data_IF_635669252942
#
_entry.id   IF_635669252942
#
_cell.length_a   1.000
_cell.length_b   1.000
_cell.length_c   1.000
_cell.angle_alpha   90.00
_cell.angle_beta   90.00
_cell.angle_gamma   90.00
#
_symmetry.space_group_name_H-M   'P 1'
#
loop_
_entity.id
_entity.type
_entity.pdbx_description
1 polymer ?
#
# COMPACT_ATOMS: atom_id res chain seq x y z
N UNK A 1 -8.89 -15.06 11.91
CA UNK A 1 -7.85 -15.86 12.50
C UNK A 1 -6.71 -16.84 12.03
N UNK A 2 -6.05 -16.84 10.94
CA UNK A 2 -5.29 -17.94 10.08
C UNK A 2 -4.35 -18.25 11.32
N UNK A 3 -4.14 -19.81 11.38
CA UNK A 3 -2.69 -20.13 12.22
C UNK A 3 -2.46 -21.07 11.49
N UNK A 4 -2.11 -20.72 10.27
CA UNK A 4 -1.92 -21.62 8.86
C UNK A 4 -0.66 -20.87 8.55
N UNK A 5 -0.02 -20.42 8.46
CA UNK A 5 1.47 -19.65 7.92
C UNK A 5 2.70 -21.04 8.07
N UNK A 6 2.41 -21.88 7.82
CA UNK A 6 3.42 -22.95 8.52
C UNK A 6 4.91 -23.14 7.67
N UNK A 7 4.63 -22.34 6.53
CA UNK A 7 5.57 -22.19 5.71
C UNK A 7 6.58 -21.14 6.28
N UNK A 8 7.88 -21.26 6.71
CA UNK A 8 8.31 -19.42 7.12
C UNK A 8 8.90 -18.93 5.85
N UNK A 9 8.81 -19.34 4.78
CA UNK A 9 9.33 -19.01 3.46
C UNK A 9 8.31 -19.05 2.24
N UNK A 10 8.42 -18.35 1.44
CA UNK A 10 7.63 -18.44 -0.25
C UNK A 10 8.42 -19.82 -0.80
N UNK A 11 7.59 -20.83 -1.23
CA UNK A 11 7.96 -21.65 -2.34
C UNK A 11 9.26 -21.50 -3.50
N UNK A 12 10.50 -22.41 -3.26
CA UNK A 12 11.72 -21.79 -4.06
C UNK A 12 11.43 -21.44 -5.31
N UNK A 13 10.63 -21.83 -6.35
CA UNK A 13 10.31 -21.40 -7.50
C UNK A 13 9.65 -20.18 -7.64
N UNK A 14 9.30 -19.62 -6.56
CA UNK A 14 8.83 -18.27 -6.85
C UNK A 14 9.79 -17.78 -6.08
N UNK A 15 10.92 -17.89 -5.63
CA UNK A 15 12.13 -17.13 -4.84
C UNK A 15 12.71 -17.03 -6.41
N UNK A 16 13.33 -17.82 -6.59
CA UNK A 16 13.74 -18.04 -8.15
C UNK A 16 13.30 -16.78 -9.04
N UNK A 17 11.75 -17.04 -9.20
CA UNK A 17 11.04 -16.07 -10.38
C UNK A 17 11.86 -14.28 -10.12
N UNK A 18 11.66 -14.76 -8.64
CA UNK A 18 12.01 -12.96 -7.84
C UNK A 18 13.19 -12.79 -8.20
N UNK A 19 14.18 -13.15 -8.39
CA UNK A 19 15.77 -13.39 -7.93
C UNK A 19 15.89 -13.63 -9.96
N UNK A 20 15.70 -13.43 -10.34
CA UNK A 20 15.66 -13.65 -11.91
C UNK A 20 15.27 -12.24 -12.67
N UNK A 21 14.54 -12.06 -12.18
CA UNK A 21 13.99 -10.04 -12.27
C UNK A 21 14.46 -9.49 -11.05
N UNK A 22 15.92 -9.67 -10.45
CA UNK A 22 16.59 -8.91 -9.50
C UNK A 22 15.53 -7.92 -8.56
N UNK A 23 14.41 -8.77 -8.14
CA UNK A 23 13.75 -7.93 -6.71
C UNK A 23 14.47 -8.66 -5.59
N UNK A 24 14.75 -7.72 -4.59
CA UNK A 24 15.50 -8.41 -3.29
C UNK A 24 14.09 -8.38 -2.23
N UNK A 25 14.21 -9.64 -1.75
CA UNK A 25 13.06 -9.69 -0.80
C UNK A 25 13.22 -9.61 0.42
N UNK A 26 12.72 -9.36 1.33
CA UNK A 26 12.89 -9.35 2.79
C UNK A 26 11.92 -10.09 3.31
N UNK A 27 11.78 -10.86 4.33
CA UNK A 27 10.66 -11.94 5.23
C UNK A 27 10.43 -10.76 6.27
N UNK A 28 9.21 -10.68 6.40
CA UNK A 28 8.24 -10.30 7.98
C UNK A 28 8.76 -10.89 8.89
N UNK A 29 8.98 -11.17 9.87
CA UNK A 29 9.49 -12.10 10.95
C UNK A 29 8.22 -12.86 11.33
N UNK A 30 7.69 -13.67 11.42
CA UNK A 30 6.32 -14.92 11.47
C UNK A 30 5.78 -14.26 13.52
N UNK A 31 4.34 -14.33 13.19
CA UNK A 31 3.83 -13.99 14.00
C UNK A 31 2.73 -14.50 14.89
N UNK A 32 2.63 -14.33 16.15
CA UNK A 32 1.91 -15.67 17.11
C UNK A 32 0.43 -15.60 16.30
N UNK A 33 0.14 -14.23 16.23
CA UNK A 33 -0.98 -14.16 15.99
C UNK A 33 -0.81 -13.16 14.39
N UNK A 34 -1.71 -13.25 13.26
CA UNK A 34 -1.57 -12.74 12.15
C UNK A 34 -3.87 -12.30 12.25
N UNK A 35 -3.97 -11.15 11.61
CA UNK A 35 -4.74 -10.31 11.18
C UNK A 35 -4.41 -9.44 10.22
N UNK A 36 -5.35 -9.02 9.35
CA UNK A 36 -5.41 -8.34 8.61
C UNK A 36 -4.91 -6.53 9.13
N UNK A 37 -5.53 -6.13 10.69
CA UNK A 37 -5.07 -5.09 11.23
C UNK A 37 -3.64 -4.93 10.87
N UNK A 38 -2.94 -5.87 11.84
CA UNK A 38 -1.52 -6.20 12.07
C UNK A 38 -0.96 -6.02 10.78
N UNK A 39 -0.98 -7.03 9.50
CA UNK A 39 -0.52 -6.92 8.32
C UNK A 39 -0.36 -5.50 7.78
N UNK A 40 -1.61 -4.58 8.11
CA UNK A 40 -1.33 -3.01 7.13
C UNK A 40 -0.88 -2.25 7.74
N UNK A 41 -0.18 -2.83 8.80
CA UNK A 41 0.67 -1.79 9.62
C UNK A 41 2.11 -2.24 9.79
N UNK A 42 2.71 -3.56 8.95
CA UNK A 42 4.16 -3.92 8.30
C UNK A 42 4.54 -3.04 7.56
N UNK A 43 3.44 -2.57 6.63
CA UNK A 43 3.55 -1.22 5.47
C UNK A 43 4.43 -0.05 6.02
N UNK A 44 4.80 -0.17 6.94
CA UNK A 44 5.87 0.75 7.72
C UNK A 44 7.09 0.43 8.28
N UNK A 45 7.20 -0.88 7.98
CA UNK A 45 8.69 -1.43 8.00
C UNK A 45 9.54 -1.36 7.17
N UNK A 46 9.18 -0.65 6.40
CA UNK A 46 10.36 0.04 4.78
C UNK A 46 10.96 1.35 5.22
N UNK A 47 10.24 1.99 6.92
CA UNK A 47 11.10 3.13 7.72
C UNK A 47 12.32 2.92 8.58
N UNK A 48 12.51 1.62 8.38
CA UNK A 48 13.83 0.75 8.86
C UNK A 48 15.04 0.22 7.83
N UNK A 49 14.46 0.85 6.36
CA UNK A 49 15.41 0.39 5.45
C UNK A 49 16.30 1.60 4.94
N UNK A 50 16.67 1.95 5.62
CA UNK A 50 17.97 3.21 6.07
C UNK A 50 19.01 3.43 4.96
N UNK A 51 19.13 1.85 4.13
CA UNK A 51 20.14 1.82 3.11
C UNK A 51 19.48 3.20 1.75
N UNK A 52 18.37 3.65 1.81
CA UNK A 52 17.60 4.23 1.34
C UNK A 52 17.05 5.26 1.57
N UNK A 53 17.31 6.41 0.83
CA UNK A 53 16.66 7.83 1.64
C UNK A 53 15.15 7.85 1.29
N UNK A 54 14.81 6.82 0.23
CA UNK A 54 12.73 7.18 0.57
C UNK A 54 12.22 5.96 -0.15
N UNK A 55 11.51 5.53 0.01
CA UNK A 55 11.00 4.75 -0.64
C UNK A 55 9.49 4.74 -0.85
N UNK A 56 9.05 4.31 -2.24
CA UNK A 56 7.86 4.04 -2.99
C UNK A 56 7.28 2.89 -2.26
N UNK A 57 6.50 3.14 -1.23
CA UNK A 57 5.55 1.74 -1.30
C UNK A 57 4.32 1.63 -2.41
N UNK A 58 4.03 0.38 -2.78
CA UNK A 58 2.89 -0.06 -4.04
C UNK A 58 2.42 -1.11 -3.01
N UNK A 59 1.15 -1.15 -2.91
CA UNK A 59 0.43 -2.72 -2.37
C UNK A 59 0.68 -3.81 -3.66
N UNK A 60 0.54 -4.92 -3.43
CA UNK A 60 0.68 -5.84 -4.14
C UNK A 60 -0.07 -6.02 -5.60
N UNK A 61 -1.13 -5.44 -4.83
CA UNK A 61 -2.21 -5.07 -5.97
C UNK A 61 -2.74 -4.23 -6.68
N UNK A 62 -1.42 -3.48 -6.72
CA UNK A 62 -1.05 -2.15 -7.52
C UNK A 62 -0.34 -2.65 -8.97
N UNK A 63 -1.04 -2.37 -10.12
CA UNK A 63 -0.03 -2.67 -11.36
C UNK A 63 0.62 -1.46 -11.86
N UNK A 64 1.57 -0.82 -11.96
CA UNK A 64 1.87 0.30 -12.68
C UNK A 64 1.89 0.36 -14.46
N UNK A 65 1.45 1.47 -14.94
CA UNK A 65 1.25 1.31 -16.43
C UNK A 65 2.36 2.10 -17.06
N UNK A 66 3.06 3.11 -16.23
CA UNK A 66 3.68 3.88 -16.89
C UNK A 66 5.14 3.88 -16.01
N UNK A 67 6.63 5.05 -16.74
CA UNK A 67 7.15 5.15 -15.51
C UNK A 67 7.05 5.76 -14.39
N UNK A 68 7.46 5.13 -13.36
CA UNK A 68 7.11 5.83 -11.55
C UNK A 68 8.33 7.12 -11.22
N UNK A 69 9.33 6.91 -11.44
CA UNK A 69 10.88 7.72 -11.43
C UNK A 69 10.85 8.75 -11.37
N UNK A 70 9.71 10.00 -12.20
CA UNK A 70 9.37 10.83 -12.20
C UNK A 70 8.84 11.37 -10.65
N UNK A 71 8.04 10.58 -9.97
CA UNK A 71 7.68 10.72 -9.09
C UNK A 71 8.15 10.31 -7.76
N UNK A 72 9.20 8.95 -7.86
CA UNK A 72 10.21 9.17 -7.18
C UNK A 72 11.46 10.30 -7.21
N UNK A 73 11.99 10.90 -7.81
CA UNK A 73 12.95 11.67 -8.14
C UNK A 73 12.61 13.31 -8.07
N UNK A 74 11.42 13.44 -8.28
CA UNK A 74 11.13 15.06 -7.90
C UNK A 74 11.00 15.84 -7.02
N UNK A 75 12.08 16.99 -6.76
CA UNK A 75 12.40 17.86 -6.32
C UNK A 75 11.26 19.30 -5.55
N UNK A 76 9.54 18.41 -6.20
CA UNK A 76 9.01 19.36 -5.53
C UNK A 76 8.56 19.07 -4.36
N UNK A 77 8.56 17.85 -3.99
CA UNK A 77 8.14 17.13 -3.08
C UNK A 77 8.52 17.28 -1.67
N UNK A 78 8.13 17.74 -0.53
CA UNK A 78 8.46 17.00 0.94
C UNK A 78 8.86 15.61 0.96
N UNK A 79 9.04 15.50 2.37
CA UNK A 79 10.25 14.38 2.80
C UNK A 79 9.29 13.29 2.21
N UNK A 80 7.91 13.27 2.76
CA UNK A 80 6.80 12.58 2.60
C UNK A 80 5.97 12.87 1.17
N UNK A 81 5.53 12.07 1.09
CA UNK A 81 4.38 12.29 -0.17
C UNK A 81 3.08 10.54 -0.31
N UNK A 82 1.71 11.36 -0.69
CA UNK A 82 0.85 10.69 -0.63
C UNK A 82 0.26 11.12 -1.60
N UNK A 83 -0.87 10.21 -1.79
CA UNK A 83 -1.77 10.67 -3.08
C UNK A 83 -3.14 10.60 -2.45
N UNK A 84 -4.21 11.08 -3.08
CA UNK A 84 -5.35 11.70 -2.54
C UNK A 84 -6.10 10.04 -2.34
N UNK A 85 -6.86 10.12 -1.27
CA UNK A 85 -7.82 8.88 -1.57
C UNK A 85 -9.29 8.93 -1.56
N UNK A 86 -9.73 7.76 -1.95
CA UNK A 86 -11.37 8.24 -2.65
C UNK A 86 -12.14 8.50 -1.39
N UNK A 87 -12.17 8.03 -0.28
CA UNK A 87 -13.28 8.11 0.57
C UNK A 87 -12.47 8.46 2.32
N UNK A 88 -10.95 8.74 2.00
CA UNK A 88 -10.20 8.59 3.28
C UNK A 88 -8.87 9.95 2.63
N UNK A 89 -8.32 10.67 3.35
CA UNK A 89 -7.73 11.41 3.13
C UNK A 89 -6.55 10.94 2.22
N UNK A 90 -5.72 10.07 2.92
CA UNK A 90 -4.55 9.48 2.45
C UNK A 90 -4.91 8.24 1.81
N UNK A 91 -4.53 7.74 0.32
CA UNK A 91 -4.48 6.26 0.17
C UNK A 91 -3.83 5.53 0.68
N UNK A 92 -3.91 4.22 1.82
CA UNK A 92 -3.13 3.42 1.93
C UNK A 92 -2.31 2.30 1.27
N UNK A 93 -2.17 2.32 -0.08
CA UNK A 93 -1.86 1.25 -1.29
C UNK A 93 -0.38 2.17 -2.00
N UNK A 94 -0.22 3.82 -2.25
CA UNK A 94 0.61 4.22 -2.87
C UNK A 94 0.93 5.49 -1.62
N UNK A 95 2.35 5.29 -1.79
CA UNK A 95 3.12 6.35 -1.00
C UNK A 95 4.58 6.33 -0.80
N UNK A 96 4.86 7.78 -0.81
CA UNK A 96 6.72 7.79 -0.96
C UNK A 96 7.12 8.55 1.24
N UNK A 97 7.42 7.14 1.28
CA UNK A 97 7.97 7.94 2.96
C UNK A 97 9.75 8.23 2.73
N UNK A 98 10.17 9.25 3.63
CA UNK A 98 11.52 8.68 3.87
C UNK A 98 11.68 8.08 5.09
N UNK A 99 13.18 7.29 5.24
CA UNK A 99 13.37 6.56 6.08
C UNK A 99 13.98 6.59 7.12
N UNK A 100 13.87 6.13 8.07
CA UNK A 100 14.96 6.59 9.16
C UNK A 100 13.82 6.78 10.63
N UNK A 101 12.76 6.78 10.84
CA UNK A 101 11.43 6.78 11.73
C UNK A 101 11.11 6.06 12.10
N UNK A 102 11.51 4.70 12.03
CA UNK A 102 10.76 3.43 12.66
C UNK A 102 10.23 3.45 14.03
N UNK A 103 11.29 3.74 14.75
CA UNK A 103 10.81 3.86 16.34
C UNK A 103 10.14 4.74 16.60
N UNK A 104 10.11 5.80 15.94
CA UNK A 104 8.80 7.08 16.14
C UNK A 104 7.31 6.61 15.94
N UNK A 105 7.32 5.89 14.45
CA UNK A 105 6.20 5.30 14.42
C UNK A 105 5.47 4.03 14.92
N UNK A 106 6.79 3.23 15.45
CA UNK A 106 6.37 2.14 16.63
C UNK A 106 5.78 2.48 17.83
N UNK A 107 6.65 3.40 18.17
CA UNK A 107 5.90 4.59 19.62
C UNK A 107 4.16 4.71 19.53
N UNK A 108 4.35 5.24 18.10
CA UNK A 108 2.77 5.65 17.83
C UNK A 108 1.81 4.37 17.86
N UNK A 109 1.94 3.93 17.51
CA UNK A 109 1.60 2.27 17.79
C UNK A 109 1.24 1.78 18.80
N UNK A 110 2.43 1.75 19.27
CA UNK A 110 2.00 0.85 20.94
C UNK A 110 1.32 2.05 21.73
N UNK A 111 1.43 3.26 21.92
CA UNK A 111 0.76 4.33 22.63
C UNK A 111 -1.10 3.83 22.07
N UNK A 112 -1.12 4.16 20.75
CA UNK A 112 -2.29 3.90 20.20
C UNK A 112 -3.34 2.21 20.39
N UNK A 113 -2.40 1.50 20.65
CA UNK A 113 -2.37 -0.11 20.82
C UNK A 113 -3.13 -0.54 22.53
N UNK A 114 -1.52 0.50 23.05
CA UNK A 114 -2.20 0.27 24.38
C UNK A 114 -3.43 1.04 25.67
N UNK A 115 -3.63 2.37 24.44
CA UNK A 115 -5.24 2.63 24.86
C UNK A 115 -6.30 2.07 24.36
N UNK A 116 -6.07 1.36 23.21
CA UNK A 116 -7.45 0.59 22.62
C UNK A 116 -7.52 -0.71 23.00
N UNK A 117 -6.65 -1.09 24.20
CA UNK A 117 -6.95 -2.24 25.51
C UNK A 117 -8.31 -1.59 26.36
N UNK A 118 -8.38 -0.78 26.80
CA UNK A 118 -8.61 0.20 27.62
C UNK A 118 -9.94 0.80 27.27
N UNK A 119 -10.35 0.76 25.93
CA UNK A 119 -11.69 1.24 25.18
C UNK A 119 -12.94 0.24 25.31
N UNK A 120 -13.99 0.80 25.28
CA UNK A 120 -15.25 -0.20 24.69
C UNK A 120 -15.00 0.07 23.27
N UNK A 121 -15.74 -1.05 22.91
CA UNK A 121 -15.98 -1.46 21.44
C UNK A 121 -16.15 0.25 21.18
N UNK A 122 -15.89 0.76 19.36
CA UNK A 122 -14.96 0.25 18.79
C UNK A 122 -13.43 0.24 18.89
N UNK A 123 -13.27 0.53 20.38
CA UNK A 123 -11.60 0.12 20.46
C UNK A 123 -10.81 1.33 20.15
N UNK A 124 -11.75 2.21 19.64
CA UNK A 124 -11.13 3.24 19.25
C UNK A 124 -12.32 4.94 19.02
N UNK A 125 -11.09 5.51 19.52
CA UNK A 125 -11.38 7.37 19.93
C UNK A 125 -11.63 7.43 18.70
N UNK A 126 -12.94 7.98 18.16
CA UNK A 126 -13.09 8.64 17.18
C UNK A 126 -12.98 10.02 16.96
N UNK A 127 -12.80 10.68 17.51
CA UNK A 127 -12.36 11.82 17.93
C UNK A 127 -11.10 12.43 18.17
N UNK A 128 -10.24 11.55 19.06
CA UNK A 128 -8.64 11.56 18.75
C UNK A 128 -7.08 10.66 17.76
N UNK A 129 -8.86 9.58 17.62
CA UNK A 129 -7.83 8.63 17.08
C UNK A 129 -6.31 8.55 17.20
N UNK A 130 -5.59 8.94 16.09
CA UNK A 130 -4.45 8.55 16.41
C UNK A 130 -3.46 9.64 17.31
N UNK A 131 -4.14 10.58 17.94
CA UNK A 131 -3.67 11.50 18.70
C UNK A 131 -3.84 12.80 18.34
N UNK A 132 -4.67 12.88 17.76
CA UNK A 132 -5.08 14.56 17.25
C UNK A 132 -6.45 14.94 16.96
N UNK A 133 -7.15 15.83 17.58
CA UNK A 133 -8.58 16.18 17.27
C UNK A 133 -8.52 16.52 16.10
N UNK A 134 -10.02 16.10 15.30
CA UNK A 134 -10.09 16.83 13.67
C UNK A 134 -11.50 17.84 13.93
N UNK A 135 -12.32 18.15 15.03
CA UNK A 135 -13.10 18.75 15.53
C UNK A 135 -12.99 20.35 14.25
N UNK A 136 -11.41 20.74 14.62
CA UNK A 136 -11.44 22.14 13.81
C UNK A 136 -10.11 22.29 12.94
N UNK A 137 -10.36 20.79 12.07
CA UNK A 137 -9.39 21.02 10.91
C UNK A 137 -10.24 19.18 10.62
N UNK A 138 -10.99 19.25 10.09
CA UNK A 138 -11.38 18.62 9.03
C UNK A 138 -10.81 17.50 8.49
N UNK A 139 -10.56 16.46 8.04
CA UNK A 139 -10.35 15.69 7.05
C UNK A 139 -10.62 15.77 5.50
N UNK A 140 -9.96 16.14 4.52
CA UNK A 140 -10.70 15.71 3.54
C UNK A 140 -10.21 14.99 2.20
N UNK A 141 -11.05 14.14 1.70
CA UNK A 141 -10.71 13.36 0.43
C UNK A 141 -11.83 14.20 -0.53
N UNK A 142 -11.38 12.91 -2.43
CA UNK A 142 -12.08 13.03 -3.03
C UNK A 142 -13.63 13.21 -2.81
N UNK A 143 -14.01 12.19 -1.96
CA UNK A 143 -15.64 12.05 -2.33
C UNK A 143 -16.80 12.84 -1.01
N UNK A 144 -15.14 12.69 0.25
CA UNK A 144 -15.91 12.43 1.68
C UNK A 144 -15.22 13.59 2.18
N UNK A 145 -15.69 14.34 3.37
CA UNK A 145 -15.02 15.19 4.66
C UNK A 145 -15.37 14.49 5.75
N UNK A 146 -14.82 14.68 6.72
CA UNK A 146 -15.37 14.38 8.18
C UNK A 146 -14.68 15.52 9.58
N UNK A 147 -14.83 15.73 10.74
CA UNK A 147 -14.57 16.21 11.83
C UNK A 147 -13.74 15.45 12.58
N UNK A 148 -14.14 13.86 12.46
CA UNK A 148 -13.82 12.48 12.94
C UNK A 148 -13.17 11.74 12.42
N UNK A 149 -12.20 10.59 13.12
CA UNK A 149 -11.69 9.66 12.44
C UNK A 149 -12.27 8.46 11.86
N UNK A 150 -13.67 8.72 11.17
CA UNK A 150 -14.60 7.80 10.70
C UNK A 150 -14.32 7.15 9.31
N UNK A 151 -13.51 7.73 8.33
CA UNK A 151 -13.24 7.32 7.09
C UNK A 151 -12.24 5.75 7.35
N UNK A 152 -12.27 5.30 6.33
CA UNK A 152 -11.87 3.78 5.83
C UNK A 152 -10.66 3.73 6.67
N UNK A 153 -10.54 2.43 7.51
CA UNK A 153 -9.14 2.32 7.77
C UNK A 153 -8.54 3.52 8.69
N UNK A 154 -9.68 4.09 9.43
CA UNK A 154 -8.56 5.56 9.95
C UNK A 154 -8.45 5.10 11.12
N UNK A 155 -8.44 3.97 12.06
CA UNK A 155 -8.05 2.94 12.98
C UNK A 155 -6.38 2.32 12.50
N UNK A 156 -6.47 1.68 11.16
CA UNK A 156 -5.46 1.61 10.96
C UNK A 156 -4.42 1.94 9.89
N UNK A 157 -3.94 2.01 8.96
CA UNK A 157 -2.68 1.93 7.74
C UNK A 157 -3.31 3.29 7.16
N UNK A 158 -4.37 3.46 6.70
CA UNK A 158 -4.83 4.48 6.08
C UNK A 158 -4.38 5.91 7.27
N UNK A 159 -5.35 5.46 8.23
CA UNK A 159 -5.27 6.55 9.80
C UNK A 159 -4.00 6.85 10.31
N UNK A 160 -2.92 5.80 10.29
CA UNK A 160 -2.00 5.90 10.78
C UNK A 160 -0.96 6.68 9.95
N UNK A 161 -0.87 5.89 8.38
CA UNK A 161 -0.13 7.14 7.13
C UNK A 161 -0.86 8.79 8.10
N UNK A 162 -2.21 9.18 7.30
CA UNK A 162 -2.32 10.38 7.90
C UNK A 162 -1.52 11.16 8.84
N UNK A 163 -2.22 10.18 10.29
CA UNK A 163 -1.52 11.17 10.92
C UNK A 163 -0.20 11.14 11.39
N UNK A 164 1.01 10.10 11.08
CA UNK A 164 2.57 10.24 11.01
C UNK A 164 2.90 11.22 9.93
N UNK A 165 2.21 11.28 8.63
CA UNK A 165 2.79 12.36 7.32
C UNK A 165 2.30 13.84 7.98
N UNK A 166 0.95 13.96 8.60
CA UNK A 166 0.24 15.07 8.18
C UNK A 166 1.15 16.10 9.64
N UNK A 167 0.32 15.35 11.23
CA UNK A 167 0.71 15.83 12.30
C UNK A 167 2.00 15.44 12.99
N UNK A 168 2.42 14.54 13.00
CA UNK A 168 3.71 13.80 13.49
C UNK A 168 5.13 14.76 12.67
N UNK A 169 5.16 14.10 11.60
CA UNK A 169 5.63 14.17 10.91
C UNK A 169 6.27 16.00 10.59
N UNK A 170 4.78 16.25 10.22
CA UNK A 170 5.05 17.80 9.33
C UNK A 170 5.40 18.14 8.43
N UNK A 171 5.39 17.01 7.39
CA UNK A 171 6.12 17.49 6.26
C UNK A 171 5.37 16.41 5.33
N UNK A 172 4.30 16.90 4.32
CA UNK A 172 3.73 15.40 3.56
C UNK A 172 3.15 16.42 2.30
N UNK A 173 3.86 16.22 1.25
CA UNK A 173 3.37 16.47 -0.25
C UNK A 173 2.05 15.85 -0.75
N UNK A 174 0.60 16.17 -1.07
CA UNK A 174 -0.74 15.43 -1.23
C UNK A 174 -0.67 15.74 -2.54
N UNK A 175 -0.66 14.61 -3.54
CA UNK A 175 -1.13 14.50 -4.66
C UNK A 175 -2.85 14.25 -5.17
N UNK A 176 -3.19 15.32 -5.28
CA UNK A 176 -4.61 14.92 -5.86
C UNK A 176 -4.92 14.28 -7.37
N UNK A 177 -6.43 13.88 -7.72
CA UNK A 177 -6.61 13.25 -8.92
C UNK A 177 -6.44 14.28 -10.21
N UNK A 178 -6.50 15.47 -9.55
CA UNK A 178 -6.26 16.78 -10.71
C UNK A 178 -4.61 16.77 -11.05
N UNK A 179 -4.04 16.16 -10.46
CA UNK A 179 -2.39 16.78 -10.36
C UNK A 179 -1.89 17.89 -9.77
N UNK A 180 -2.89 18.47 -8.73
CA UNK A 180 -2.07 19.58 -7.88
C UNK A 180 -1.81 19.07 -7.20
N UNK A 181 -0.40 19.74 -6.15
CA UNK A 181 -0.04 19.48 -5.20
C UNK A 181 -0.31 20.35 -4.03
N UNK A 182 -0.72 19.82 -2.75
CA UNK A 182 -0.96 20.42 -1.30
C UNK A 182 0.54 20.17 -0.73
N UNK A 183 1.02 20.89 -0.16
CA UNK A 183 2.07 20.80 0.83
C UNK A 183 1.79 21.27 2.64
N UNK A 184 1.54 19.71 3.36
CA UNK A 184 1.36 20.29 4.23
C UNK A 184 2.49 19.60 5.46
N UNK A 185 2.90 21.23 6.36
CA UNK A 185 3.37 21.20 7.12
C UNK A 185 4.65 22.32 8.13
N UNK A 186 5.35 22.69 8.43
CA UNK A 186 5.70 23.33 9.62
C UNK A 186 6.31 24.43 8.84
N UNK A 187 5.31 25.86 9.05
CA UNK A 187 5.84 27.15 8.11
C UNK A 187 6.50 28.13 9.55
N UNK A 188 6.96 27.39 10.53
CA UNK A 188 7.59 28.38 11.07
C UNK A 188 7.30 29.09 12.22
N UNK A 189 5.53 28.48 12.31
CA UNK A 189 4.91 29.46 13.66
C UNK A 189 4.61 28.10 14.10
N UNK A 190 4.23 28.50 16.00
CA UNK A 190 3.57 26.87 16.53
C UNK A 190 1.93 27.18 16.05
N UNK A 191 1.77 26.17 14.97
CA UNK A 191 0.57 26.71 14.12
C UNK A 191 -0.12 25.44 14.98
N UNK A 192 -1.51 25.72 15.84
CA UNK A 192 -2.27 24.51 16.42
C UNK A 192 -3.11 23.61 15.20
N UNK A 193 -3.10 24.46 13.81
CA UNK A 193 -3.60 23.51 13.10
C UNK A 193 -2.25 23.49 11.55
N UNK A 194 -2.42 22.35 10.77
CA UNK A 194 -1.21 22.14 9.72
C UNK A 194 -2.25 22.36 8.27
N UNK A 195 -2.01 23.92 8.19
CA UNK A 195 -3.23 23.97 7.19
C UNK A 195 -2.25 24.25 6.11
N UNK A 196 -2.43 23.55 4.44
CA UNK A 196 -1.47 23.84 3.39
C UNK A 196 -0.95 25.21 3.56
N UNK A 197 0.59 25.31 3.29
CA UNK A 197 1.20 26.63 3.40
C UNK A 197 1.44 26.81 1.95
N UNK A 198 1.85 25.94 1.15
CA UNK A 198 1.51 26.11 0.00
C UNK A 198 1.20 24.71 -1.06
N UNK A 199 -0.15 25.66 -1.81
CA UNK A 199 -0.71 24.65 -2.79
C UNK A 199 -0.33 24.99 -3.59
N UNK A 200 0.66 24.19 -4.78
CA UNK A 200 1.61 24.31 -6.23
C UNK A 200 -0.03 24.17 -7.15
N UNK A 201 -0.02 24.95 -7.81
CA UNK A 201 -1.12 24.71 -8.92
C UNK A 201 -0.57 24.57 -10.20
N UNK A 202 0.59 24.33 -10.01
CA UNK A 202 1.88 23.34 -10.99
C UNK A 202 1.28 21.84 -10.57
N UNK A 203 0.84 21.41 -12.26
CA UNK A 203 0.07 20.15 -11.99
C UNK A 203 1.47 19.42 -11.93
N UNK A 204 1.68 18.66 -11.79
CA UNK A 204 3.06 17.38 -11.40
C UNK A 204 2.24 16.44 -12.65
N UNK A 205 2.56 16.99 -14.20
CA UNK A 205 2.56 16.37 -15.12
C UNK A 205 3.90 15.81 -15.69
N UNK A 206 3.53 14.31 -16.04
CA UNK A 206 4.72 13.92 -16.90
C UNK A 206 4.26 13.22 -17.95
N UNK A 207 3.75 13.38 -19.10
CA UNK A 207 2.59 13.15 -20.16
C UNK A 207 3.65 12.65 -21.39
N UNK A 208 4.82 12.94 -21.26
CA UNK A 208 5.55 12.13 -22.32
C UNK A 208 6.25 10.77 -21.59
N UNK A 209 5.79 10.51 -20.64
CA UNK A 209 6.49 9.21 -20.44
C UNK A 209 5.08 7.92 -21.08
N UNK A 210 5.64 7.15 -22.23
CA UNK A 210 5.43 5.61 -22.65
C UNK A 210 4.52 5.31 -21.79
N UNK A 211 2.84 5.14 -22.02
CA UNK A 211 1.92 4.09 -21.00
C UNK A 211 1.33 3.39 -21.56
N UNK A 212 1.01 2.10 -21.37
CA UNK A 212 0.72 0.95 -21.70
C UNK A 212 -1.58 1.70 -21.15
N UNK A 213 -2.14 1.65 -22.21
CA UNK A 213 -3.46 2.23 -22.21
C UNK A 213 -4.46 1.28 -21.86
N UNK A 214 -5.29 1.26 -21.11
CA UNK A 214 -5.84 -0.03 -20.06
C UNK A 214 -7.39 1.05 -20.42
N UNK A 215 -8.72 0.51 -20.70
CA UNK A 215 -9.94 0.44 -20.09
C UNK A 215 -9.70 1.01 -19.06
N UNK A 216 -10.80 2.21 -18.41
CA UNK A 216 -11.03 2.78 -17.19
C UNK A 216 -10.80 3.59 -16.54
N UNK A 217 -11.26 4.11 -15.24
CA UNK A 217 -11.74 5.25 -14.87
C UNK A 217 -9.98 5.95 -14.84
N UNK A 218 -8.89 5.17 -14.32
CA UNK A 218 -7.73 6.16 -13.70
C UNK A 218 -7.10 6.49 -15.33
N UNK A 219 -7.29 6.64 -16.55
CA UNK A 219 -7.27 6.84 -18.02
C UNK A 219 -7.32 8.20 -17.80
N UNK A 220 -8.50 8.63 -16.92
CA UNK A 220 -8.69 9.77 -17.28
C UNK A 220 -8.18 10.69 -16.45
N UNK A 221 -7.63 10.36 -15.32
CA UNK A 221 -6.61 11.06 -14.49
C UNK A 221 -4.96 11.47 -14.90
N UNK A 222 -5.04 12.65 -13.90
CA UNK A 222 -3.39 13.23 -14.13
C UNK A 222 -2.65 12.03 -13.36
N UNK A 223 -1.31 12.69 -13.94
CA UNK A 223 -0.22 11.43 -13.29
C UNK A 223 0.07 11.64 -11.57
N UNK A 224 0.41 10.94 -10.88
CA UNK A 224 0.56 9.48 -11.48
C UNK A 224 -0.76 8.71 -11.23
N UNK A 225 -1.95 9.21 -11.27
CA UNK A 225 -3.30 7.90 -11.06
C UNK A 225 -3.26 7.48 -12.38
N UNK A 226 -3.09 8.18 -13.61
CA UNK A 226 -3.22 7.57 -14.80
C UNK A 226 -1.87 6.05 -14.92
N UNK A 227 -1.20 6.55 -14.67
CA UNK A 227 -0.28 5.56 -14.22
C UNK A 227 -0.15 4.23 -13.76
N UNK A 228 -1.05 3.88 -13.30
CA UNK A 228 -1.26 2.97 -12.45
C UNK A 228 -2.83 2.01 -12.50
N UNK A 229 -2.83 0.79 -12.31
CA UNK A 229 -4.07 0.65 -11.93
C UNK A 229 -4.27 -0.08 -10.44
N UNK A 230 -5.53 0.20 -9.51
CA UNK A 230 -5.35 -0.55 -7.77
C UNK A 230 -6.37 -1.14 -7.57
N UNK A 231 -6.50 -2.87 -7.93
CA UNK A 231 -7.25 -4.09 -8.06
C UNK A 231 -7.67 -3.91 -6.34
N UNK A 232 -8.57 -2.72 -6.25
CA UNK A 232 -9.53 -3.09 -4.96
C UNK A 232 -10.29 -3.85 -4.65
N UNK A 233 -10.29 -4.50 -2.76
CA UNK A 233 -11.66 -5.42 -3.12
C UNK A 233 -11.98 -6.52 -3.58
N UNK A 234 -12.89 -6.61 -4.37
CA UNK A 234 -13.57 -7.98 -5.30
C UNK A 234 -12.91 -7.55 -6.47
N UNK A 235 -12.13 -6.38 -6.97
CA UNK A 235 -11.92 -6.42 -8.16
C UNK A 235 -10.36 -7.08 -8.23
N UNK A 236 -10.00 -7.75 -7.21
CA UNK A 236 -8.59 -8.46 -7.54
C UNK A 236 -8.33 -9.23 -8.71
N UNK A 237 -7.48 -9.48 -9.42
CA UNK A 237 -7.03 -10.11 -10.73
C UNK A 237 -7.27 -11.81 -10.29
N UNK A 238 -6.96 -12.29 -9.03
CA UNK A 238 -6.74 -13.67 -8.89
C UNK A 238 -8.41 -13.92 -7.94
N UNK A 239 -9.07 -12.74 -7.92
CA UNK A 239 -10.31 -13.32 -7.43
C UNK A 239 -11.73 -13.65 -8.18
N UNK A 240 -12.80 -14.42 -7.88
CA UNK A 240 -13.39 -14.61 -8.65
C UNK A 240 -13.13 -15.64 -10.10
N UNK A 241 -12.30 -16.32 -9.73
CA UNK A 241 -11.85 -17.31 -10.72
C UNK A 241 -10.37 -17.32 -11.54
N UNK A 242 -9.67 -16.25 -11.07
CA UNK A 242 -8.63 -15.51 -12.13
C UNK A 242 -9.19 -15.19 -13.17
N UNK A 243 -8.05 -15.49 -14.00
CA UNK A 243 -7.85 -15.34 -15.49
C UNK A 243 -9.31 -15.56 -16.56
N UNK A 244 -9.91 -14.14 -16.91
CA UNK A 244 -10.87 -14.15 -18.02
C UNK A 244 -10.65 -15.16 -19.24
N UNK A 245 -12.30 -15.52 -19.83
CA UNK A 245 -12.31 -16.75 -20.43
C UNK A 245 -11.77 -16.19 -21.57
N UNK A 246 -11.32 -14.98 -21.97
CA UNK A 246 -10.34 -15.15 -23.36
C UNK A 246 -8.94 -14.22 -23.26
N UNK A 247 -8.56 -14.73 -21.68
CA UNK A 247 -7.21 -14.05 -21.53
C UNK A 247 -6.33 -15.69 -21.87
N UNK A 248 -5.34 -15.54 -22.54
CA UNK A 248 -4.17 -14.68 -22.04
C UNK A 248 -3.21 -14.63 -23.28
N UNK A 249 -3.65 -13.75 -24.56
CA UNK A 249 -3.74 -13.81 -25.58
C UNK A 249 -3.00 -12.30 -26.33
N UNK A 250 -1.89 -12.51 -27.02
CA UNK A 250 -1.87 -10.36 -27.37
C UNK A 250 -2.90 -9.65 -28.18
N UNK A 251 -3.83 -10.19 -28.85
CA UNK A 251 -5.18 -9.78 -29.48
C UNK A 251 -5.69 -9.67 -28.04
N UNK A 252 -5.62 -9.99 -26.94
CA UNK A 252 -6.48 -9.99 -26.06
C UNK A 252 -5.78 -9.38 -24.49
N UNK A 253 -4.79 -9.12 -24.67
CA UNK A 253 -4.72 -8.53 -23.53
C UNK A 253 -4.86 -7.19 -22.97
N UNK A 254 -4.75 -6.19 -23.79
CA UNK A 254 -5.58 -4.72 -23.43
C UNK A 254 -6.82 -4.53 -23.40
N UNK A 255 -8.30 -5.35 -23.34
CA UNK A 255 -9.10 -5.07 -23.26
C UNK A 255 -9.90 -5.38 -22.13
N UNK A 256 -9.02 -5.23 -21.09
CA UNK A 256 -9.02 -4.91 -19.24
C UNK A 256 -7.60 -4.83 -18.41
N UNK A 257 -7.39 -4.15 -17.66
CA UNK A 257 -6.62 -4.49 -16.56
C UNK A 257 -6.17 -5.67 -16.37
N UNK A 258 -7.54 -6.86 -15.57
CA UNK A 258 -7.28 -7.81 -15.44
C UNK A 258 -6.54 -8.72 -16.53
N UNK A 259 -7.19 -8.45 -18.05
CA UNK A 259 -6.74 -9.21 -19.25
C UNK A 259 -4.95 -8.68 -19.29
N UNK A 260 -4.60 -7.63 -18.78
CA UNK A 260 -3.21 -7.24 -18.81
C UNK A 260 -2.47 -7.95 -17.62
N UNK A 261 -3.11 -7.86 -16.44
CA UNK A 261 -2.16 -8.86 -15.47
C UNK A 261 -2.25 -9.95 -15.79
N UNK A 262 -3.30 -10.68 -16.52
CA UNK A 262 -2.73 -12.06 -16.34
C UNK A 262 -2.53 -12.62 -17.43
N UNK A 263 -2.43 -11.85 -18.80
CA UNK A 263 -1.21 -11.88 -19.29
C UNK A 263 -0.17 -11.74 -19.37
N UNK A 264 0.57 -10.62 -18.62
CA UNK A 264 1.97 -10.38 -18.41
C UNK A 264 2.49 -11.22 -17.38
N UNK A 265 2.04 -12.28 -16.09
CA UNK A 265 1.58 -13.29 -15.49
C UNK A 265 2.24 -14.72 -16.36
N UNK A 266 1.41 -14.94 -17.47
CA UNK A 266 1.14 -16.02 -18.16
C UNK A 266 2.44 -15.94 -19.21
N UNK A 267 3.43 -15.02 -19.69
CA UNK A 267 4.22 -14.47 -20.55
C UNK A 267 5.78 -14.97 -19.39
N UNK A 268 5.47 -14.34 -18.23
CA UNK A 268 6.72 -14.17 -17.32
C UNK A 268 7.01 -15.85 -16.86
N UNK A 269 5.68 -16.18 -16.50
CA UNK A 269 5.60 -17.46 -15.92
C UNK A 269 6.39 -18.81 -17.24
N UNK A 270 6.02 -18.19 -18.24
CA UNK A 270 6.54 -19.14 -19.90
C UNK A 270 8.26 -18.83 -20.22
N UNK A 271 8.71 -17.53 -19.71
CA UNK A 271 9.56 -17.50 -20.24
C UNK A 271 10.82 -17.94 -18.66
N UNK A 272 10.29 -18.09 -17.82
CA UNK A 272 10.84 -18.88 -16.63
C UNK A 272 10.64 -20.33 -16.60
N UNK A 273 9.81 -21.05 -18.14
CA UNK A 273 9.60 -22.35 -17.74
C UNK A 273 8.93 -23.17 -16.95
N UNK A 274 8.03 -22.28 -16.15
CA UNK A 274 7.37 -22.87 -15.21
C UNK A 274 5.58 -23.26 -15.74
N UNK A 275 5.70 -24.68 -15.55
CA UNK A 275 4.54 -24.99 -15.91
C UNK A 275 3.74 -25.91 -14.91
N UNK A 276 4.18 -25.80 -13.34
CA UNK A 276 3.24 -25.67 -12.64
C UNK A 276 1.87 -25.08 -12.45
N UNK A 277 2.04 -23.70 -13.03
CA UNK A 277 0.93 -22.63 -12.90
C UNK A 277 0.29 -22.98 -14.58
N UNK A 278 -0.43 -22.96 -14.63
CA UNK A 278 -1.43 -22.34 -15.67
C UNK A 278 -2.55 -21.53 -15.67
N UNK A 279 -1.99 -20.50 -16.08
CA UNK A 279 -3.11 -19.30 -15.39
C UNK A 279 -4.27 -18.82 -15.55
N UNK A 280 -5.08 -19.74 -16.92
CA UNK A 280 -6.69 -19.91 -17.45
C UNK A 280 -6.98 -20.58 -15.95
N UNK A 281 -6.63 -21.66 -15.28
CA UNK A 281 -7.39 -22.79 -14.84
C UNK A 281 -6.73 -22.34 -13.21
N UNK A 282 -5.70 -22.40 -12.68
CA UNK A 282 -5.11 -22.41 -11.32
C UNK A 282 -6.17 -22.04 -10.30
N UNK A 283 -6.79 -20.34 -10.28
CA UNK A 283 -7.75 -19.81 -10.11
C UNK A 283 -9.07 -20.44 -10.07
N UNK A 284 -9.25 -21.48 -11.04
CA UNK A 284 -10.99 -22.24 -11.00
C UNK A 284 -11.22 -22.98 -9.91
N UNK A 285 -10.16 -23.81 -10.01
CA UNK A 285 -10.72 -24.82 -8.82
C UNK A 285 -10.70 -24.07 -7.44
N UNK A 286 -10.08 -23.43 -7.29
CA UNK A 286 -9.75 -22.74 -5.93
C UNK A 286 -11.04 -22.08 -5.65
N UNK A 287 -12.02 -21.37 -6.93
CA UNK A 287 -13.66 -20.32 -6.50
C UNK A 287 -14.25 -20.60 -5.53
N UNK A 288 -14.38 -20.98 -5.09
CA UNK A 288 -15.04 -21.06 -3.28
C UNK A 288 -14.12 -21.11 -2.28
N UNK A 289 -12.73 -21.33 -2.35
CA UNK A 289 -12.17 -20.97 -1.25
C UNK A 289 -11.11 -19.90 -1.20
N UNK A 290 -10.94 -18.87 -2.02
CA UNK A 290 -10.24 -17.38 -2.31
C UNK A 290 -10.59 -16.59 -1.11
N UNK A 291 -11.82 -16.95 0.06
CA UNK A 291 -11.84 -15.64 1.23
C UNK A 291 -10.22 -15.23 1.33
N UNK A 292 -9.45 -14.70 1.48
CA UNK A 292 -8.42 -14.00 2.24
C UNK A 292 -8.51 -14.62 3.50
N UNK A 293 -7.14 -15.12 4.21
CA UNK A 293 -7.53 -16.19 5.10
C UNK A 293 -7.20 -14.77 6.42
N UNK A 294 -6.81 -13.63 6.16
CA UNK A 294 -6.89 -12.83 7.09
C UNK A 294 -8.23 -11.63 6.95
N UNK A 295 -8.86 -12.15 5.86
CA UNK A 295 -10.10 -11.17 5.83
C UNK A 295 -9.75 -9.88 4.62
N UNK A 296 -10.80 -9.41 4.18
CA UNK A 296 -10.49 -8.41 3.06
C UNK A 296 -10.61 -6.76 3.84
N UNK A 297 -10.50 -6.76 5.32
CA UNK A 297 -10.20 -5.14 5.66
C UNK A 297 -9.90 -5.66 7.00
N UNK A 298 -9.12 -4.66 7.73
CA UNK A 298 -9.03 -4.48 9.57
C UNK A 298 -10.42 -4.27 10.00
N UNK A 299 -10.37 -4.86 11.10
CA UNK A 299 -11.87 -4.99 12.21
C UNK A 299 -11.23 -3.97 13.66
N UNK A 300 -12.24 -3.55 13.89
CA UNK A 300 -12.20 -3.20 15.61
C UNK A 300 -11.62 -4.35 16.91
N UNK A 301 -12.26 -5.68 16.27
CA UNK A 301 -11.92 -6.61 17.70
C UNK A 301 -10.13 -7.22 17.14
N UNK A 302 -9.44 -6.85 16.02
CA UNK A 302 -8.39 -7.37 15.31
C UNK A 302 -7.26 -6.45 16.36
N UNK A 303 -7.81 -5.43 16.65
CA UNK A 303 -7.05 -4.21 17.70
C UNK A 303 -6.35 -4.87 18.94
N UNK A 304 -7.45 -5.42 19.57
CA UNK A 304 -7.45 -5.56 21.67
C UNK A 304 -6.44 -6.53 21.76
N UNK A 305 -6.08 -7.50 20.61
CA UNK A 305 -4.92 -7.96 21.04
C UNK A 305 -3.99 -8.12 19.87
N UNK A 306 -3.48 -7.18 19.45
CA UNK A 306 -2.92 -6.95 18.48
C UNK A 306 -1.46 -6.68 19.17
N UNK A 307 -0.03 -6.84 18.66
CA UNK A 307 1.19 -6.83 19.74
C UNK A 307 1.73 -6.37 18.38
N UNK A 308 2.06 -5.23 18.11
CA UNK A 308 2.73 -4.54 16.76
C UNK A 308 4.11 -4.36 17.56
N UNK A 309 4.83 -5.03 16.46
CA UNK A 309 6.50 -4.83 16.84
C UNK A 309 6.87 -4.73 15.21
N UNK A 310 7.25 -3.33 14.93
CA UNK A 310 8.20 -3.22 13.58
C UNK A 310 9.34 -3.15 13.86
N UNK A 311 9.93 -3.57 15.41
CA UNK A 311 11.26 -3.56 15.50
C UNK A 311 11.95 -4.42 15.02
N UNK A 312 11.42 -5.49 15.13
CA UNK A 312 12.18 -6.87 14.66
C UNK A 312 12.61 -6.70 13.23
N UNK A 313 13.86 -6.94 13.41
CA UNK A 313 14.15 -6.45 11.79
C UNK A 313 13.95 -7.41 10.87
N UNK A 314 13.45 -6.88 9.18
CA UNK A 314 13.21 -7.25 8.19
C UNK A 314 14.73 -8.32 7.75
N UNK A 315 14.68 -9.76 7.73
CA UNK A 315 15.76 -10.55 7.18
C UNK A 315 15.92 -10.76 5.51
N UNK A 316 16.75 -10.19 4.91
CA UNK A 316 17.15 -10.62 3.69
C UNK A 316 17.42 -11.98 3.36
N UNK A 317 16.10 -12.52 2.33
CA UNK A 317 16.06 -14.00 1.94
C UNK A 317 17.55 -13.77 0.67
N UNK A 318 18.20 -14.82 1.05
CA UNK A 318 19.27 -15.00 0.18
C UNK A 318 18.48 -16.72 -0.40
N UNK A 319 18.86 -16.99 -1.45
CA UNK A 319 18.78 -18.47 -2.50
C UNK A 319 19.85 -19.19 -1.74
N UNK A 320 19.95 -20.06 -1.58
CA UNK A 320 20.76 -20.59 -1.13
C UNK A 320 21.35 -20.98 -1.91
N UNK A 321 22.46 -20.91 -2.22
CA UNK A 321 23.72 -21.15 -2.99
C UNK A 321 24.07 -22.83 -2.60
N UNK A 322 23.00 -23.76 -3.20
CA UNK A 322 23.22 -25.24 -2.87
C UNK A 322 23.59 -25.51 -4.41
N UNK A 323 24.07 -25.56 -5.15
CA UNK A 323 25.01 -26.45 -5.78
C UNK A 323 26.12 -26.55 -6.91
N UNK A 324 27.13 -25.83 -6.27
CA UNK A 324 28.26 -25.63 -7.25
C UNK A 324 29.36 -26.69 -6.31
N UNK A 325 29.33 -27.69 -6.51
CA UNK A 325 29.94 -28.70 -5.70
C UNK A 325 30.73 -29.62 -7.10
#
# INVERSE_FOLDING_TARGET
>A
MSETATKLQLPNEDLQLLDSQNVIIYSIPPQKRETFYRTQLDKFRILGLQQYEKILFLDGDIMPLCNLDPFLSSRQFQENVVIEGLREPFNGGFFLLKTGYLDEIQQIIAKREAKAAQLDYPHFDLTMGWGHNLINDPWTSELQSGTQWSFLAAFADQGLLYYYAKYHRKSVSVVHRTGAIAHYGWNGVAVTKIKPFHQTTDAFLNDDSPRIRLPGKHSQMKYPFHCFVHFSGLSKPWLKGGAPPECCRPNTQYKSAKHFWMYELSELLKEQGRTDINVRTHWKKRKKAHLPPLGFFPTYLQVVNASTNLLTPLTRVYLNDTDVS
#
